data_IF_620190513074
#
_entry.id   IF_620190513074
#
_cell.length_a   1.000
_cell.length_b   1.000
_cell.length_c   1.000
_cell.angle_alpha   90.00
_cell.angle_beta   90.00
_cell.angle_gamma   90.00
#
_symmetry.space_group_name_H-M   'P 1'
#
loop_
_entity.id
_entity.type
_entity.pdbx_description
1 polymer ?
#
# COMPACT_ATOMS: atom_id res chain seq x y z
N UNK A 1 12.82 -28.13 12.00
CA UNK A 1 11.50 -27.80 12.57
C UNK A 1 11.56 -25.85 12.12
N UNK A 2 12.52 -25.33 12.61
CA UNK A 2 12.74 -24.24 11.74
C UNK A 2 12.82 -23.49 10.63
N UNK A 3 13.59 -24.25 9.95
CA UNK A 3 13.51 -24.53 8.15
C UNK A 3 12.01 -24.66 7.50
N UNK A 4 11.45 -25.55 8.42
CA UNK A 4 9.84 -25.98 7.79
C UNK A 4 9.11 -25.10 7.83
N UNK A 5 9.39 -24.43 9.22
CA UNK A 5 8.09 -23.03 9.13
C UNK A 5 8.92 -21.79 8.00
N UNK A 6 9.83 -21.63 8.19
CA UNK A 6 10.46 -20.96 7.25
C UNK A 6 10.14 -21.15 5.85
N UNK A 7 10.67 -22.27 5.09
CA UNK A 7 10.43 -22.80 3.99
C UNK A 7 8.72 -22.86 3.70
N UNK A 8 7.47 -23.03 4.64
CA UNK A 8 6.59 -23.08 4.59
C UNK A 8 6.16 -21.60 4.39
N UNK A 9 6.63 -20.69 5.24
CA UNK A 9 6.18 -19.25 5.26
C UNK A 9 6.43 -18.44 3.93
N UNK A 10 7.61 -18.57 3.12
CA UNK A 10 8.19 -18.28 2.17
C UNK A 10 7.43 -18.62 0.97
N UNK A 11 6.81 -19.85 1.30
CA UNK A 11 6.77 -20.57 0.11
C UNK A 11 5.09 -19.75 -0.46
N UNK A 12 4.05 -19.62 0.01
CA UNK A 12 3.20 -18.54 -0.56
C UNK A 12 3.46 -17.01 -1.35
N UNK A 13 4.79 -16.59 -0.57
CA UNK A 13 5.09 -15.55 -1.30
C UNK A 13 5.72 -16.06 -2.91
N UNK A 14 6.22 -17.00 -3.09
CA UNK A 14 6.81 -17.67 -4.33
C UNK A 14 5.43 -18.12 -5.27
N UNK A 15 4.17 -17.89 -4.94
CA UNK A 15 3.37 -18.63 -6.18
C UNK A 15 2.75 -17.94 -6.99
N UNK A 16 2.30 -16.35 -6.11
CA UNK A 16 1.54 -15.55 -6.68
C UNK A 16 2.70 -14.60 -7.71
N UNK A 17 2.33 -13.87 -8.84
CA UNK A 17 3.08 -13.51 -9.42
C UNK A 17 3.14 -11.40 -8.90
N UNK A 18 3.50 -11.04 -7.93
CA UNK A 18 3.37 -9.56 -7.66
C UNK A 18 2.47 -8.77 -8.49
N UNK A 19 1.37 -7.86 -8.01
CA UNK A 19 0.55 -6.95 -8.80
C UNK A 19 1.30 -5.83 -9.51
N UNK A 20 1.24 -5.53 -10.15
CA UNK A 20 2.33 -4.51 -11.52
C UNK A 20 1.26 -3.53 -11.89
N UNK A 21 1.48 -2.20 -11.57
CA UNK A 21 0.90 -0.90 -12.42
C UNK A 21 1.70 -0.20 -13.40
N UNK A 22 1.28 -0.33 -14.25
CA UNK A 22 1.75 0.29 -15.80
C UNK A 22 1.11 1.79 -15.69
N UNK A 23 1.77 2.85 -15.53
CA UNK A 23 1.20 4.44 -15.91
C UNK A 23 1.12 4.63 -16.95
N UNK A 24 1.75 4.07 -18.27
CA UNK A 24 2.04 4.40 -19.73
C UNK A 24 0.45 3.97 -20.04
N UNK A 25 -0.01 2.34 -20.01
CA UNK A 25 -1.47 2.03 -20.40
C UNK A 25 -2.52 2.58 -19.33
N UNK A 26 -2.03 3.11 -18.50
CA UNK A 26 -3.34 3.37 -16.98
C UNK A 26 -3.35 2.56 -16.35
N UNK A 27 -3.07 1.58 -16.36
CA UNK A 27 -3.52 -0.09 -15.87
C UNK A 27 -3.03 -0.78 -14.98
N UNK A 28 -3.72 -1.83 -13.96
CA UNK A 28 -3.27 -2.80 -13.22
C UNK A 28 -3.44 -4.01 -13.93
N UNK A 29 -2.10 -4.88 -13.40
CA UNK A 29 -2.04 -6.24 -14.19
C UNK A 29 -1.80 -6.86 -12.58
N UNK A 30 -2.87 -7.93 -12.74
CA UNK A 30 -2.73 -8.73 -11.34
C UNK A 30 -2.64 -10.37 -11.74
N UNK A 31 -2.94 -11.23 -11.01
CA UNK A 31 -3.05 -12.92 -11.22
C UNK A 31 -3.65 -13.66 -9.81
N UNK A 32 -5.09 -13.30 -10.05
CA UNK A 32 -6.00 -13.95 -9.19
C UNK A 32 -5.43 -15.08 -7.93
N UNK A 33 -5.38 -16.19 -8.91
CA UNK A 33 -4.65 -17.69 -7.94
C UNK A 33 -3.34 -18.04 -9.43
N UNK A 34 -2.84 -19.04 -8.67
CA UNK A 34 -2.06 -19.59 -9.82
C UNK A 34 -2.17 -20.50 -11.40
N UNK A 35 -1.75 -19.92 -12.28
CA UNK A 35 -2.48 -20.63 -12.97
C UNK A 35 -3.16 -19.84 -14.10
N UNK A 36 -4.24 -19.06 -13.51
CA UNK A 36 -5.24 -18.34 -14.26
C UNK A 36 -4.50 -17.21 -15.01
N UNK A 37 -4.91 -16.95 -16.08
CA UNK A 37 -4.07 -15.16 -17.03
C UNK A 37 -4.33 -14.37 -16.32
N UNK A 38 -3.04 -13.86 -16.69
CA UNK A 38 -3.54 -12.29 -16.12
C UNK A 38 -4.63 -11.30 -16.41
N UNK A 39 -5.22 -11.17 -15.44
CA UNK A 39 -6.08 -10.00 -15.31
C UNK A 39 -5.74 -8.11 -15.72
N UNK A 40 -6.29 -7.47 -16.33
CA UNK A 40 -5.95 -5.95 -16.42
C UNK A 40 -7.03 -5.37 -16.39
N UNK A 41 -6.46 -4.24 -15.45
CA UNK A 41 -8.00 -3.54 -14.66
C UNK A 41 -7.50 -1.46 -15.08
N UNK A 42 -8.91 -1.20 -15.70
CA UNK A 42 -8.24 0.55 -15.90
C UNK A 42 -7.74 1.11 -14.32
N UNK A 43 -6.81 2.18 -14.83
CA UNK A 43 -6.68 2.40 -13.26
C UNK A 43 -7.46 3.47 -12.24
N UNK A 44 -8.44 3.88 -13.02
CA UNK A 44 -9.59 4.51 -12.47
C UNK A 44 -10.62 3.46 -12.06
N UNK A 45 -10.69 2.21 -12.53
CA UNK A 45 -12.36 1.52 -11.83
C UNK A 45 -11.10 0.60 -10.54
N UNK A 46 -9.93 0.98 -10.01
CA UNK A 46 -9.45 0.64 -8.83
C UNK A 46 -9.59 1.20 -7.76
N UNK A 47 -10.03 0.19 -6.93
CA UNK A 47 -10.45 1.23 -5.85
C UNK A 47 -9.92 0.64 -4.60
N UNK A 48 -9.35 1.91 -3.57
CA UNK A 48 -8.43 2.12 -2.69
C UNK A 48 -9.55 2.68 -1.13
N UNK A 49 -9.03 2.08 -0.45
CA UNK A 49 -9.72 2.22 0.90
C UNK A 49 -8.52 2.04 1.70
N UNK A 50 -8.74 2.50 3.04
CA UNK A 50 -8.18 2.35 4.23
C UNK A 50 -9.05 1.42 5.51
N UNK A 51 -8.43 0.33 6.27
CA UNK A 51 -9.03 -0.30 7.06
C UNK A 51 -8.45 -0.15 8.31
N UNK A 52 -9.44 0.04 9.16
CA UNK A 52 -8.74 0.67 10.31
C UNK A 52 -9.35 -0.74 11.62
N UNK A 53 -8.68 -1.52 11.99
CA UNK A 53 -9.32 -2.65 12.71
C UNK A 53 -8.34 -2.53 14.41
N UNK A 54 -9.45 -2.71 15.55
CA UNK A 54 -8.76 -3.31 16.75
C UNK A 54 -8.76 -5.20 16.50
N UNK A 55 -6.65 -5.18 17.24
CA UNK A 55 -6.71 -6.89 16.81
C UNK A 55 -6.01 -7.05 18.74
N UNK A 56 -6.80 -8.06 19.18
CA UNK A 56 -6.60 -8.64 20.17
C UNK A 56 -5.30 -9.17 20.24
N UNK A 57 -3.91 -8.54 21.37
CA UNK A 57 -3.07 -9.42 20.74
C UNK A 57 -2.20 -9.63 22.27
N UNK A 58 -1.55 -10.82 22.40
CA UNK A 58 -0.87 -10.95 23.93
C UNK A 58 -0.25 -10.26 24.63
N UNK A 59 -0.30 -8.90 23.77
CA UNK A 59 0.32 -7.62 25.00
C UNK A 59 -0.70 -6.44 24.54
N UNK A 60 -2.49 -7.35 24.33
CA UNK A 60 -2.97 -6.03 24.74
C UNK A 60 -3.89 -5.89 23.24
N UNK A 61 -4.95 -5.17 23.45
CA UNK A 61 -5.63 -4.58 22.30
C UNK A 61 -4.91 -3.78 21.35
N UNK A 62 -4.31 -3.64 20.17
CA UNK A 62 -3.55 -2.83 18.88
C UNK A 62 -4.50 -2.22 17.86
N UNK A 63 -4.60 -0.80 17.98
CA UNK A 63 -4.91 -0.70 16.42
C UNK A 63 -4.04 -1.06 15.39
N UNK A 64 -4.97 -1.70 14.32
CA UNK A 64 -4.30 -1.59 13.00
C UNK A 64 -4.84 -1.28 11.56
N UNK A 65 -3.83 -0.74 11.17
CA UNK A 65 -4.35 0.06 10.08
C UNK A 65 -3.53 -0.34 8.70
N UNK A 66 -4.25 -0.78 7.41
CA UNK A 66 -4.10 -1.05 6.04
C UNK A 66 -4.48 -0.23 4.84
N UNK A 67 -3.81 -0.12 4.16
CA UNK A 67 -4.19 0.19 2.67
C UNK A 67 -4.68 -1.04 1.80
N UNK A 68 -5.75 -0.72 1.61
CA UNK A 68 -6.58 -2.20 0.85
C UNK A 68 -6.83 -1.44 -0.36
N UNK A 69 -6.51 -2.54 -1.72
CA UNK A 69 -6.26 -2.25 -2.81
C UNK A 69 -7.28 -3.45 -3.29
N UNK A 70 -8.97 -2.70 -3.99
CA UNK A 70 -10.00 -3.31 -4.55
C UNK A 70 -9.62 -3.30 -6.19
N UNK A 71 -9.13 -4.59 -6.44
CA UNK A 71 -9.43 -4.52 -8.36
C UNK A 71 -10.17 -5.78 -8.78
N UNK A 72 -11.16 -5.00 -8.96
CA UNK A 72 -12.69 -5.10 -9.51
C UNK A 72 -12.22 -5.99 -11.02
N UNK A 73 -12.77 -7.45 -11.13
CA UNK A 73 -12.68 -7.97 -12.53
C UNK A 73 -14.39 -7.74 -13.30
N UNK A 74 -14.00 -6.80 -14.44
CA UNK A 74 -14.81 -6.64 -15.21
C UNK A 74 -16.19 -8.03 -15.58
N UNK A 75 -15.81 -9.04 -16.08
CA UNK A 75 -16.52 -10.32 -16.48
C UNK A 75 -16.98 -10.89 -15.16
N UNK A 76 -16.03 -10.57 -13.93
CA UNK A 76 -17.15 -11.43 -12.81
C UNK A 76 -17.83 -10.96 -11.96
N UNK A 77 -17.32 -9.46 -11.84
CA UNK A 77 -17.68 -8.79 -10.88
C UNK A 77 -16.98 -8.89 -9.75
N UNK A 78 -16.18 -10.19 -9.51
CA UNK A 78 -15.47 -10.38 -8.13
C UNK A 78 -14.34 -9.49 -7.69
N UNK A 79 -14.35 -8.97 -6.72
CA UNK A 79 -12.91 -8.03 -5.94
C UNK A 79 -12.10 -8.41 -5.53
N UNK A 80 -11.05 -8.36 -6.05
CA UNK A 80 -9.79 -9.02 -5.26
C UNK A 80 -8.99 -7.98 -4.43
N UNK A 81 -8.65 -8.38 -2.94
CA UNK A 81 -7.78 -6.91 -2.18
C UNK A 81 -6.79 -7.26 -1.75
N UNK A 82 -5.91 -6.36 -2.43
CA UNK A 82 -4.37 -6.62 -1.87
C UNK A 82 -4.35 -5.87 -0.86
N UNK A 83 -3.80 -6.05 0.55
CA UNK A 83 -3.96 -5.74 1.61
C UNK A 83 -2.45 -5.24 2.19
N UNK A 84 -2.00 -3.89 2.15
CA UNK A 84 -0.81 -3.62 2.22
C UNK A 84 -0.51 -2.80 4.02
N UNK A 85 -0.38 -3.65 4.80
CA UNK A 85 -0.16 -3.63 6.17
C UNK A 85 0.48 -2.10 6.90
N UNK A 86 0.03 -1.41 7.48
CA UNK A 86 0.56 0.00 7.73
C UNK A 86 0.54 0.06 9.16
N UNK A 87 1.28 1.27 9.87
CA UNK A 87 1.54 1.18 11.22
C UNK A 87 0.37 2.58 11.56
N UNK A 88 0.01 3.41 11.06
CA UNK A 88 -0.96 4.45 11.05
C UNK A 88 -1.98 4.99 9.97
N UNK A 89 -2.87 5.65 10.57
CA UNK A 89 -3.39 6.11 9.40
C UNK A 89 -3.01 6.83 8.11
N UNK A 90 -2.10 7.89 8.82
CA UNK A 90 -0.96 8.75 7.61
C UNK A 90 -0.18 8.01 6.68
N UNK A 91 0.09 7.07 7.42
CA UNK A 91 1.02 6.01 6.12
C UNK A 91 -0.08 5.01 5.65
N UNK A 92 -0.84 4.67 5.69
CA UNK A 92 -1.62 3.86 4.63
C UNK A 92 -2.23 4.82 4.01
N UNK A 93 -3.04 6.14 4.29
CA UNK A 93 -3.12 7.38 3.04
C UNK A 93 -1.77 8.26 2.37
N UNK A 94 -0.74 7.72 2.98
CA UNK A 94 0.53 8.27 2.21
C UNK A 94 1.12 7.22 0.93
N UNK A 95 0.83 5.98 1.65
CA UNK A 95 1.01 4.73 0.95
C UNK A 95 0.26 4.75 -0.68
N UNK A 96 -0.92 5.63 -0.72
CA UNK A 96 -2.00 5.78 -1.12
C UNK A 96 -2.01 6.24 -2.07
N UNK A 97 -1.33 7.91 -1.71
CA UNK A 97 -1.06 8.82 -2.47
C UNK A 97 0.32 8.59 -3.52
N UNK A 98 1.39 8.17 -2.79
CA UNK A 98 2.27 7.79 -3.32
C UNK A 98 2.32 6.81 -4.69
N UNK A 99 1.61 5.60 -4.48
CA UNK A 99 1.24 4.69 -6.13
C UNK A 99 0.13 5.59 -6.84
N UNK A 100 -0.77 6.79 -6.55
CA UNK A 100 -1.24 7.39 -7.11
C UNK A 100 -0.28 8.65 -7.96
N UNK A 101 -0.14 9.31 -6.87
CA UNK A 101 1.21 10.23 -7.50
C UNK A 101 1.74 9.63 -8.79
N UNK A 102 2.47 8.71 -8.04
CA UNK A 102 3.60 7.93 -9.17
C UNK A 102 2.77 7.45 -10.80
N UNK A 103 1.71 6.94 -10.32
CA UNK A 103 0.65 6.85 -11.37
C UNK A 103 0.02 7.64 -12.58
N UNK A 104 -0.15 9.08 -12.17
CA UNK A 104 -0.61 10.39 -12.35
C UNK A 104 0.57 11.56 -13.12
N UNK A 105 1.70 11.46 -12.13
CA UNK A 105 2.61 12.76 -12.34
C UNK A 105 3.91 11.76 -12.78
N UNK A 106 4.07 10.79 -12.47
CA UNK A 106 5.06 9.83 -12.97
C UNK A 106 6.49 10.22 -11.73
N UNK A 107 7.29 9.31 -12.04
CA UNK A 107 8.63 9.29 -10.52
C UNK A 107 9.17 10.24 -10.33
N UNK A 108 9.02 11.60 -10.79
CA UNK A 108 9.19 12.72 -10.70
C UNK A 108 8.28 13.32 -9.13
N UNK A 109 7.27 13.11 -9.23
CA UNK A 109 6.65 13.50 -8.26
C UNK A 109 6.62 12.91 -6.83
N UNK A 110 7.12 11.37 -6.67
CA UNK A 110 7.44 10.85 -5.49
C UNK A 110 8.03 11.86 -4.86
N UNK A 111 8.26 11.84 -3.00
CA UNK A 111 8.89 12.60 -2.63
C UNK A 111 10.36 11.66 -1.91
N UNK A 112 11.79 12.11 -2.14
CA UNK A 112 12.67 11.74 -2.18
C UNK A 112 12.91 11.16 -0.67
N UNK A 113 13.70 9.69 -0.35
CA UNK A 113 13.27 9.28 0.60
C UNK A 113 14.43 9.77 1.64
N UNK A 114 13.35 9.44 2.92
CA UNK A 114 13.73 10.81 3.72
C UNK A 114 15.77 10.43 4.91
N UNK A 115 15.85 9.19 4.53
CA UNK A 115 16.83 8.00 5.09
C UNK A 115 17.93 7.48 4.34
N UNK A 116 17.59 8.10 2.85
CA UNK A 116 18.63 7.44 1.61
C UNK A 116 18.22 6.33 1.59
N UNK A 117 18.64 6.22 -0.06
CA UNK A 117 18.22 4.53 -0.31
C UNK A 117 18.77 3.04 0.51
N UNK A 118 19.93 3.62 1.04
CA UNK A 118 20.40 2.18 2.12
C UNK A 118 19.83 2.06 3.35
N UNK A 119 19.22 3.12 3.88
CA UNK A 119 19.07 3.04 5.90
C UNK A 119 17.49 2.95 5.57
N UNK A 120 16.59 1.74 4.99
CA UNK A 120 15.27 1.60 4.53
C UNK A 120 15.28 0.52 6.12
N UNK A 121 14.20 0.37 6.81
CA UNK A 121 14.00 -0.94 7.78
C UNK A 121 13.67 -2.29 7.35
N UNK A 122 14.70 -2.50 8.26
CA UNK A 122 15.18 -3.99 8.27
C UNK A 122 16.33 -4.08 7.42
N UNK A 123 16.98 -3.29 6.86
CA UNK A 123 18.74 -3.27 6.76
C UNK A 123 19.27 -3.73 7.45
N UNK A 124 20.71 -3.79 7.53
CA UNK A 124 22.03 -3.44 8.10
C UNK A 124 22.59 -2.46 8.53
N UNK A 125 22.27 -1.44 7.30
CA UNK A 125 22.92 0.03 7.77
C UNK A 125 21.61 0.82 8.65
N UNK A 126 20.57 0.44 8.51
CA UNK A 126 19.70 1.00 9.35
C UNK A 126 19.55 0.13 11.14
N UNK A 127 20.16 -0.57 10.78
CA UNK A 127 20.35 -1.73 12.58
C UNK A 127 21.71 -0.70 13.26
N UNK A 128 22.50 -0.71 12.03
CA UNK A 128 23.70 0.23 12.84
C UNK A 128 23.45 2.08 13.36
N UNK A 129 22.58 2.75 12.30
CA UNK A 129 21.99 3.74 12.97
C UNK A 129 21.79 3.64 13.82
N UNK A 130 20.41 2.40 14.29
CA UNK A 130 19.86 2.52 16.13
C UNK A 130 20.69 2.21 16.24
N UNK A 131 21.72 1.47 16.54
CA UNK A 131 22.59 1.09 18.00
C UNK A 131 23.40 1.73 17.87
N UNK A 132 23.86 3.13 16.93
CA UNK A 132 24.51 4.47 17.54
C UNK A 132 24.08 5.44 17.58
N UNK A 133 22.22 5.51 17.34
CA UNK A 133 21.56 5.99 18.76
C UNK A 133 21.30 5.79 20.02
N UNK A 134 21.15 4.76 20.20
CA UNK A 134 20.97 3.87 20.96
C UNK A 134 22.27 4.08 22.37
N UNK A 135 23.15 4.05 21.38
CA UNK A 135 24.59 4.44 22.44
C UNK A 135 24.76 5.34 22.40
N UNK A 136 23.84 6.45 22.18
CA UNK A 136 24.33 8.09 22.41
C UNK A 136 23.47 8.29 23.35
N UNK A 137 21.90 7.74 23.43
CA UNK A 137 21.21 8.18 24.38
C UNK A 137 21.16 7.48 25.45
N UNK A 138 22.26 6.33 26.01
CA UNK A 138 22.39 5.39 27.27
C UNK A 138 23.69 5.16 27.29
N UNK A 139 23.19 5.39 28.60
CA UNK A 139 24.61 5.22 29.76
C UNK A 139 25.84 3.58 29.57
N UNK A 140 26.58 3.30 29.46
CA UNK A 140 27.18 2.13 29.21
C UNK A 140 26.18 0.92 29.90
N UNK A 141 26.02 0.71 31.07
CA UNK A 141 25.33 -0.71 31.62
C UNK A 141 24.04 -0.55 30.81
N UNK A 142 22.96 0.07 30.45
CA UNK A 142 21.78 -0.15 29.91
C UNK A 142 22.10 -0.29 28.57
N UNK A 143 23.24 -0.02 28.01
CA UNK A 143 23.66 -0.31 26.89
C UNK A 143 24.25 -2.17 26.43
N UNK A 144 25.12 -2.29 27.63
CA UNK A 144 25.63 -3.56 27.51
C UNK A 144 24.36 -4.82 28.15
N UNK A 145 23.38 -4.79 28.70
CA UNK A 145 22.24 -5.45 29.05
C UNK A 145 21.07 -5.07 28.13
N UNK A 146 20.63 -4.00 28.28
CA UNK A 146 19.45 -3.68 26.82
C UNK A 146 19.95 -3.67 25.72
N UNK A 147 21.19 -3.16 25.06
CA UNK A 147 21.32 -3.43 23.58
C UNK A 147 21.84 -5.04 23.51
N UNK A 148 22.89 -5.04 23.45
CA UNK A 148 24.09 -5.92 23.62
C UNK A 148 23.29 -7.54 24.21
N UNK A 149 23.10 -7.67 24.90
CA UNK A 149 22.49 -9.03 25.59
C UNK A 149 21.13 -9.72 24.26
N UNK A 150 20.13 -8.23 24.27
CA UNK A 150 18.69 -8.12 23.54
C UNK A 150 19.28 -8.88 22.52
N UNK A 151 20.21 -8.03 21.98
CA UNK A 151 20.70 -8.40 19.95
C UNK A 151 21.37 -9.38 20.40
N UNK A 152 22.31 -9.82 21.02
CA UNK A 152 23.12 -11.58 20.93
C UNK A 152 22.37 -12.67 20.98
N UNK A 153 20.72 -12.47 21.78
CA UNK A 153 20.05 -13.31 21.76
C UNK A 153 18.84 -13.67 20.29
N UNK A 154 19.07 -12.19 19.58
CA UNK A 154 18.11 -12.45 18.79
C UNK A 154 18.70 -12.54 17.14
N UNK A 155 20.31 -12.86 17.27
CA UNK A 155 21.03 -12.96 15.69
C UNK A 155 21.74 -11.92 15.72
N UNK A 156 22.00 -10.21 15.71
CA UNK A 156 22.02 -9.31 15.72
C UNK A 156 21.49 -8.92 14.50
N UNK A 157 22.86 -9.00 13.59
CA UNK A 157 22.38 -8.65 11.74
C UNK A 157 21.91 -9.60 10.99
N UNK A 158 21.98 -10.88 11.54
CA UNK A 158 21.43 -12.46 10.77
C UNK A 158 19.85 -12.25 10.27
N UNK A 159 18.92 -11.57 11.08
CA UNK A 159 17.48 -11.11 10.88
C UNK A 159 17.73 -10.28 9.39
N UNK A 160 18.15 -9.07 9.40
CA UNK A 160 18.22 -8.17 8.11
C UNK A 160 18.86 -9.15 7.25
N UNK A 161 20.23 -9.50 7.36
CA UNK A 161 20.49 -10.57 6.24
C UNK A 161 19.94 -11.44 5.89
N UNK A 162 18.93 -11.97 6.70
CA UNK A 162 17.78 -13.33 6.36
C UNK A 162 16.64 -12.67 5.25
N UNK A 163 16.48 -11.51 5.85
CA UNK A 163 15.46 -10.73 5.19
C UNK A 163 15.52 -10.38 3.85
N UNK A 164 16.88 -9.58 3.97
CA UNK A 164 17.57 -9.08 2.68
C UNK A 164 17.79 -10.69 1.47
N UNK A 165 18.02 -11.68 2.14
CA UNK A 165 18.09 -12.88 1.28
C UNK A 165 16.74 -13.37 0.77
N UNK A 166 15.66 -13.19 1.34
CA UNK A 166 14.47 -13.64 1.15
C UNK A 166 13.94 -12.59 0.22
N UNK A 167 14.03 -11.18 0.17
CA UNK A 167 13.53 -10.43 -1.08
C UNK A 167 14.43 -10.42 -2.61
N UNK A 168 15.99 -11.51 -2.18
CA UNK A 168 16.54 -11.92 -3.38
C UNK A 168 16.04 -12.94 -3.72
N UNK A 169 15.59 -13.68 -3.14
CA UNK A 169 14.85 -15.29 -3.32
C UNK A 169 14.11 -14.80 -4.90
N UNK A 170 14.06 -16.12 -6.44
CA UNK A 170 13.64 -15.72 -7.44
C UNK A 170 12.14 -15.54 -7.12
N UNK A 171 11.38 -14.34 -7.15
CA UNK A 171 9.66 -14.26 -7.19
C UNK A 171 9.26 -14.98 -8.09
N UNK A 172 8.43 -15.49 -8.57
CA UNK A 172 7.43 -16.53 -9.56
C UNK A 172 7.79 -14.99 -10.68
N UNK A 173 8.20 -15.52 -11.65
CA UNK A 173 8.31 -14.96 -13.07
C UNK A 173 6.67 -14.68 -13.76
N UNK A 174 6.67 -13.37 -13.85
CA UNK A 174 5.30 -13.24 -14.48
C UNK A 174 4.97 -13.92 -16.06
N UNK A 175 3.64 -14.19 -15.90
CA UNK A 175 3.40 -14.50 -17.30
C UNK A 175 3.37 -13.81 -18.39
N UNK A 176 3.78 -14.31 -20.04
CA UNK A 176 4.56 -13.88 -20.80
C UNK A 176 3.70 -12.86 -21.39
N UNK A 177 2.34 -12.94 -21.08
CA UNK A 177 1.22 -11.79 -21.44
C UNK A 177 1.61 -10.45 -20.11
N UNK A 178 1.93 -10.71 -19.54
CA UNK A 178 1.92 -9.11 -18.60
C UNK A 178 3.64 -8.66 -18.95
N UNK A 179 4.42 -9.46 -19.70
CA UNK A 179 5.60 -9.16 -19.56
C UNK A 179 5.48 -8.11 -21.23
N UNK A 180 4.83 -8.50 -21.74
CA UNK A 180 4.53 -8.02 -23.36
C UNK A 180 3.34 -6.67 -23.17
N UNK A 181 2.78 -6.87 -22.06
CA UNK A 181 2.26 -5.63 -21.95
C UNK A 181 3.10 -4.60 -21.09
N UNK A 182 3.92 -5.23 -19.92
CA UNK A 182 4.90 -4.52 -19.28
C UNK A 182 6.10 -3.90 -20.55
N UNK A 183 6.12 -3.87 -21.52
CA UNK A 183 7.37 -3.26 -22.36
C UNK A 183 6.62 -2.00 -22.48
N UNK A 184 7.58 -0.93 -23.24
CA UNK A 184 7.92 0.47 -22.97
C UNK A 184 6.81 1.06 -23.84
N UNK A 185 5.86 1.73 -23.85
CA UNK A 185 5.13 2.12 -25.37
C UNK A 185 5.79 3.82 -25.46
N UNK A 186 5.52 4.36 -27.29
CA UNK A 186 6.21 5.69 -27.29
C UNK A 186 5.33 6.17 -26.43
N UNK A 187 5.30 7.95 -26.37
CA UNK A 187 4.85 8.81 -25.70
C UNK A 187 3.36 9.21 -26.32
N UNK A 188 3.24 8.63 -27.81
CA UNK A 188 2.39 9.24 -28.32
C UNK A 188 1.06 8.10 -28.06
N UNK A 189 1.32 7.04 -27.57
CA UNK A 189 0.46 5.61 -26.90
C UNK A 189 0.09 5.76 -25.86
N UNK A 190 0.56 7.02 -24.80
CA UNK A 190 0.30 6.65 -23.47
C UNK A 190 -1.25 7.02 -23.22
N UNK A 191 -2.33 6.80 -22.02
CA UNK A 191 -3.34 6.79 -21.93
C UNK A 191 -2.88 7.96 -21.08
N UNK A 192 -4.29 8.94 -21.42
CA UNK A 192 -5.12 9.96 -20.68
C UNK A 192 -5.53 9.82 -19.53
N UNK A 193 -5.53 10.52 -18.50
CA UNK A 193 -6.85 10.23 -17.39
C UNK A 193 -8.19 10.92 -18.09
N UNK A 194 -9.60 10.13 -18.09
CA UNK A 194 -10.82 9.98 -18.59
C UNK A 194 -10.76 11.56 -18.31
N UNK A 195 -11.61 12.31 -19.50
CA UNK A 195 -12.46 13.73 -19.98
C UNK A 195 -13.07 13.79 -18.13
N UNK A 196 -14.27 12.68 -17.73
CA UNK A 196 -14.67 12.75 -16.69
C UNK A 196 -14.01 12.75 -15.13
N UNK A 197 -12.73 11.98 -15.29
CA UNK A 197 -11.89 12.20 -13.78
C UNK A 197 -11.26 13.81 -13.54
N UNK A 198 -11.24 14.66 -15.01
CA UNK A 198 -10.39 15.63 -14.69
C UNK A 198 -11.24 16.77 -14.55
N UNK A 199 -12.68 16.22 -15.02
CA UNK A 199 -14.05 17.76 -14.34
C UNK A 199 -14.43 17.48 -12.87
N UNK A 200 -14.11 15.95 -12.38
CA UNK A 200 -14.32 16.25 -11.14
C UNK A 200 -13.24 16.44 -10.21
N UNK A 201 -11.74 15.77 -10.72
CA UNK A 201 -10.89 16.77 -9.89
C UNK A 201 -10.47 17.90 -10.07
N UNK A 202 -11.43 18.68 -11.17
CA UNK A 202 -11.66 20.32 -11.13
C UNK A 202 -12.24 20.45 -10.27
N UNK A 203 -13.91 20.04 -10.28
CA UNK A 203 -14.68 20.42 -9.43
C UNK A 203 -14.23 20.30 -7.68
N UNK A 204 -13.81 18.94 -7.23
CA UNK A 204 -13.08 19.06 -6.14
C UNK A 204 -12.26 19.84 -5.80
N UNK A 205 -11.01 20.73 -6.90
CA UNK A 205 -10.45 21.41 -6.46
C UNK A 205 -10.99 22.66 -6.41
N UNK A 206 -11.80 23.11 -6.88
CA UNK A 206 -12.68 24.72 -6.67
C UNK A 206 -13.30 24.71 -5.21
N UNK A 207 -13.69 23.49 -4.73
CA UNK A 207 -14.61 23.33 -3.79
C UNK A 207 -13.32 23.86 -2.42
N UNK A 208 -11.87 23.01 -2.77
CA UNK A 208 -10.63 23.00 -1.91
C UNK A 208 -10.22 24.78 -1.81
N UNK A 209 -10.05 25.22 -3.31
CA UNK A 209 -9.97 26.40 -3.25
C UNK A 209 -10.55 27.27 -2.06
N UNK A 210 -11.93 26.89 -1.94
CA UNK A 210 -12.58 27.95 -1.33
C UNK A 210 -12.42 27.38 0.23
N UNK A 211 -11.54 26.95 0.71
CA UNK A 211 -11.43 26.61 2.20
C UNK A 211 -12.07 25.46 2.91
N UNK A 212 -12.82 24.58 1.83
CA UNK A 212 -13.95 23.48 2.59
C UNK A 212 -12.93 22.42 2.00
N UNK A 213 -13.85 21.17 2.73
CA UNK A 213 -13.02 20.07 2.76
C UNK A 213 -13.96 18.84 1.62
N UNK A 214 -12.97 17.99 1.35
CA UNK A 214 -13.57 16.57 0.15
C UNK A 214 -14.70 16.55 0.92
N UNK A 215 -15.27 15.94 1.82
CA UNK A 215 -16.31 15.65 2.42
C UNK A 215 -17.52 16.51 2.28
N UNK A 216 -16.95 17.92 1.97
CA UNK A 216 -18.69 19.39 2.05
C UNK A 216 -18.69 18.60 0.45
N UNK A 217 -18.24 18.53 -0.45
CA UNK A 217 -17.68 18.46 -1.96
C UNK A 217 -18.51 17.49 -1.90
N UNK A 218 -18.96 16.46 -1.63
CA UNK A 218 -19.57 15.44 -1.43
C UNK A 218 -20.90 14.99 -1.22
N UNK A 219 -20.89 15.48 0.03
CA UNK A 219 -22.21 16.05 0.59
C UNK A 219 -23.04 16.87 -0.29
N UNK A 220 -22.49 17.68 -1.03
CA UNK A 220 -23.08 18.85 -1.25
C UNK A 220 -23.51 18.01 -2.71
N UNK A 221 -22.98 17.49 -3.13
CA UNK A 221 -23.48 16.75 -4.42
C UNK A 221 -24.54 15.68 -4.13
N UNK A 222 -24.68 15.11 -2.80
CA UNK A 222 -25.22 13.74 -2.86
C UNK A 222 -27.09 14.82 -2.18
N UNK A 223 -26.89 15.80 -1.90
CA UNK A 223 -28.13 16.43 -1.91
C UNK A 223 -29.34 16.07 -2.84
N UNK A 224 -30.44 15.47 -3.26
CA UNK A 224 -31.06 15.49 -4.44
C UNK A 224 -31.69 16.92 -4.60
N UNK A 225 -31.91 17.38 -5.20
CA UNK A 225 -33.07 18.35 -5.81
C UNK A 225 -34.56 17.25 -5.76
N UNK A 226 -35.20 17.91 -4.86
CA UNK A 226 -36.39 17.32 -4.81
C UNK A 226 -36.37 15.47 -3.90
N UNK A 227 -36.73 15.67 -2.47
CA UNK A 227 -37.26 15.12 -1.53
C UNK A 227 -38.09 16.15 -0.44
N UNK A 228 -38.69 16.37 -0.85
CA UNK A 228 -39.64 17.00 0.00
C UNK A 228 -40.30 16.14 0.26
N UNK A 229 -40.96 15.22 1.03
CA UNK A 229 -42.04 14.55 1.93
C UNK A 229 -41.86 14.53 3.60
N UNK A 230 -42.81 14.48 4.50
CA UNK A 230 -42.80 15.29 5.70
C UNK A 230 -42.56 14.37 7.12
N UNK A 231 -41.87 15.11 7.91
CA UNK A 231 -41.94 14.71 9.25
C UNK A 231 -42.95 13.97 9.57
N UNK A 232 -43.24 12.63 9.53
CA UNK A 232 -43.97 11.73 10.72
C UNK A 232 -43.36 11.03 11.77
N UNK A 233 -43.46 11.93 13.08
CA UNK A 233 -43.57 11.79 14.49
C UNK A 233 -43.98 10.31 14.58
N UNK A 234 -43.18 9.30 15.05
CA UNK A 234 -44.01 7.91 15.40
C UNK A 234 -43.24 7.57 17.00
N UNK A 235 -44.37 7.92 18.08
CA UNK A 235 -44.11 7.52 19.32
C UNK A 235 -44.25 6.05 19.34
N UNK A 236 -43.29 5.47 20.82
CA UNK A 236 -43.98 4.61 21.71
C UNK A 236 -44.27 3.43 20.53
N UNK A 237 -43.17 1.86 21.07
CA UNK A 237 -43.19 0.94 21.72
C UNK A 237 -42.21 0.16 22.03
#
# INVERSE_FOLDING_TARGET
>A
MYFCFFVHAVYPHSRIPPTRFNRQRREVAYVAKRGEPPRFIPWEDVIACVSSSMVATEYGTQQKFALMIGLRDASDGQVVWLTVPSYTLGMAVGEWEAIRAYMEEGPSALPLPMMGENMEEGTVEFFHMCRKGYRYDHWYIRYLFGFLLIQFCSGWTLPCRIAAWVERLPKKAFPKAVLDWSKPLPPEQWQHPSDELIEQSEAVRKTLRKGLTVFDHFSMQSKPEGATHPVTELENS
#
